data_IF_908780866988
#
_entry.id   IF_908780866988
#
_cell.length_a   1.000
_cell.length_b   1.000
_cell.length_c   1.000
_cell.angle_alpha   90.00
_cell.angle_beta   90.00
_cell.angle_gamma   90.00
#
_symmetry.space_group_name_H-M   'P 1'
#
loop_
_entity.id
_entity.type
_entity.pdbx_description
1 polymer ?
#
# COMPACT_ATOMS: atom_id res chain seq x y z
N UNK A 1 -38.44 5.38 26.18
CA UNK A 1 -37.81 5.04 25.59
C UNK A 1 -37.08 3.82 26.41
N UNK A 2 -37.40 2.71 25.68
CA UNK A 2 -36.96 1.54 26.33
C UNK A 2 -35.51 1.45 25.84
N UNK A 3 -33.97 1.05 27.00
CA UNK A 3 -32.86 0.68 26.47
C UNK A 3 -33.00 -0.05 25.35
N UNK A 4 -34.06 -0.78 25.19
CA UNK A 4 -33.78 -1.65 23.63
C UNK A 4 -33.87 -0.77 22.52
N UNK A 5 -35.05 0.13 22.83
CA UNK A 5 -34.63 1.17 21.54
C UNK A 5 -33.28 1.89 21.30
N UNK A 6 -33.36 2.61 22.17
CA UNK A 6 -31.69 2.85 22.19
C UNK A 6 -30.47 2.40 21.78
N UNK A 7 -30.81 0.89 22.10
CA UNK A 7 -29.77 0.26 21.42
C UNK A 7 -29.74 -0.21 19.77
N UNK A 8 -30.97 -0.49 19.36
CA UNK A 8 -31.36 -0.52 17.95
C UNK A 8 -31.45 0.92 17.36
N UNK A 9 -31.58 1.54 17.94
CA UNK A 9 -31.03 3.41 17.30
C UNK A 9 -29.86 3.15 16.59
N UNK A 10 -28.79 3.09 17.92
CA UNK A 10 -27.40 2.99 17.77
C UNK A 10 -27.21 2.40 16.80
N UNK A 11 -27.33 1.00 17.02
CA UNK A 11 -26.98 0.16 15.63
C UNK A 11 -27.58 0.26 14.78
N UNK A 12 -28.62 1.10 14.29
CA UNK A 12 -28.94 1.17 13.05
C UNK A 12 -28.16 1.76 12.27
N UNK A 13 -27.64 3.15 13.18
CA UNK A 13 -27.02 4.62 13.19
C UNK A 13 -25.47 4.06 12.64
N UNK A 14 -24.82 2.66 13.57
CA UNK A 14 -23.76 2.88 12.95
C UNK A 14 -23.71 2.00 11.54
N UNK A 15 -24.57 1.23 11.40
CA UNK A 15 -24.73 0.65 10.31
C UNK A 15 -25.08 1.34 8.68
N UNK A 16 -25.75 2.42 9.16
CA UNK A 16 -26.09 3.23 7.99
C UNK A 16 -24.51 4.29 8.12
N UNK A 17 -23.63 4.45 8.62
CA UNK A 17 -22.59 5.60 8.53
C UNK A 17 -21.44 4.80 7.97
N UNK A 18 -21.40 3.09 8.37
CA UNK A 18 -20.75 2.18 7.23
C UNK A 18 -21.03 2.10 5.82
N UNK A 19 -22.32 1.86 6.00
CA UNK A 19 -23.01 1.78 4.41
C UNK A 19 -22.94 3.00 3.45
N UNK A 20 -22.17 4.25 3.98
CA UNK A 20 -22.12 5.60 3.42
C UNK A 20 -20.52 5.60 2.98
N UNK A 21 -19.69 4.96 3.93
CA UNK A 21 -18.66 4.93 3.66
C UNK A 21 -18.00 4.30 2.32
N UNK A 22 -18.73 2.75 2.35
CA UNK A 22 -18.16 2.01 1.02
C UNK A 22 -18.13 2.86 -0.18
N UNK A 23 -17.54 2.96 -0.86
CA UNK A 23 -17.18 3.46 -2.12
C UNK A 23 -16.34 2.51 -3.06
N UNK A 24 -16.76 2.18 -4.56
CA UNK A 24 -15.62 1.65 -6.03
C UNK A 24 -14.43 2.33 -5.78
N UNK A 25 -13.46 1.82 -5.48
CA UNK A 25 -12.23 2.17 -5.97
C UNK A 25 -11.72 2.92 -7.60
N UNK A 26 -11.70 3.82 -7.72
CA UNK A 26 -11.69 4.68 -9.39
C UNK A 26 -11.11 4.05 -10.38
N UNK A 27 -9.77 3.21 -9.55
CA UNK A 27 -8.79 2.83 -10.25
C UNK A 27 -9.03 0.75 -10.89
N UNK A 28 -9.74 0.46 -9.88
CA UNK A 28 -10.21 -1.15 -10.07
C UNK A 28 -11.52 -1.21 -9.98
N UNK A 29 -12.06 -0.18 -9.67
CA UNK A 29 -13.73 -0.58 -9.73
C UNK A 29 -14.19 -1.37 -7.64
N UNK A 30 -13.35 -2.32 -7.82
CA UNK A 30 -13.40 -2.97 -6.03
C UNK A 30 -14.23 -1.76 -5.27
N UNK A 31 -14.67 -2.48 -4.58
CA UNK A 31 -15.40 -1.99 -2.71
C UNK A 31 -14.46 -2.14 -2.67
N UNK A 32 -14.55 -0.49 -1.76
CA UNK A 32 -13.20 0.07 -0.44
C UNK A 32 -14.13 0.62 0.97
N UNK A 33 -13.92 0.92 1.88
CA UNK A 33 -14.76 1.46 2.74
C UNK A 33 -13.34 2.89 2.43
N UNK A 34 -13.99 4.10 2.31
CA UNK A 34 -13.73 5.29 2.78
C UNK A 34 -14.31 6.41 3.76
N UNK A 35 -13.65 6.39 4.46
CA UNK A 35 -14.16 6.83 5.55
C UNK A 35 -13.11 8.08 6.11
N UNK A 36 -12.32 8.23 5.87
CA UNK A 36 -10.81 9.27 5.87
C UNK A 36 -10.75 9.73 4.56
N UNK A 37 -10.68 11.07 4.79
CA UNK A 37 -9.83 12.55 3.87
C UNK A 37 -8.61 11.53 2.98
N UNK A 38 -8.58 10.64 1.86
CA UNK A 38 -7.26 10.41 1.43
C UNK A 38 -6.20 11.61 1.15
N UNK A 39 -6.68 13.06 0.95
CA UNK A 39 -5.86 14.11 0.58
C UNK A 39 -4.68 14.73 2.14
N UNK A 40 -5.79 13.99 3.54
CA UNK A 40 -5.30 14.29 4.88
C UNK A 40 -4.27 13.29 5.13
N UNK A 41 -4.37 12.40 5.06
CA UNK A 41 -3.58 11.08 4.49
C UNK A 41 -2.07 11.66 3.79
N UNK A 42 -2.36 11.98 2.59
CA UNK A 42 -1.12 12.49 1.85
C UNK A 42 -0.06 13.34 2.68
N UNK A 43 -0.88 14.67 2.72
CA UNK A 43 -0.28 15.62 3.38
C UNK A 43 0.52 15.74 5.06
N UNK A 44 -0.75 14.81 5.30
CA UNK A 44 0.36 14.63 6.70
C UNK A 44 1.61 13.43 6.87
N UNK A 45 1.10 12.15 5.74
CA UNK A 45 2.16 11.27 5.90
C UNK A 45 3.18 11.83 4.78
N UNK A 46 3.24 13.15 4.14
CA UNK A 46 4.56 13.86 3.71
C UNK A 46 5.32 14.61 4.22
N UNK A 47 4.72 15.20 5.83
CA UNK A 47 5.37 15.69 6.98
C UNK A 47 6.06 14.68 7.67
N UNK A 48 5.51 13.58 7.85
CA UNK A 48 6.65 12.26 8.64
C UNK A 48 7.55 11.80 7.61
N UNK A 49 6.78 11.51 6.21
CA UNK A 49 8.45 11.06 5.41
C UNK A 49 9.51 12.22 5.38
N UNK A 50 9.55 13.33 5.23
CA UNK A 50 10.01 14.35 5.50
C UNK A 50 11.12 14.33 6.47
N UNK A 51 10.48 14.42 7.86
CA UNK A 51 11.42 13.87 9.22
C UNK A 51 12.49 12.52 8.81
N UNK A 52 11.54 11.58 8.04
CA UNK A 52 12.44 10.21 8.29
C UNK A 52 13.85 10.62 7.24
N UNK A 53 13.47 11.53 5.84
CA UNK A 53 14.56 11.43 5.32
C UNK A 53 15.66 12.51 5.52
N UNK A 54 15.27 13.38 6.59
CA UNK A 54 15.83 14.28 7.21
C UNK A 54 17.41 13.41 7.91
N UNK A 55 16.02 12.63 9.16
CA UNK A 55 16.45 11.67 9.91
C UNK A 55 18.03 10.97 9.45
N UNK A 56 17.34 10.20 8.28
CA UNK A 56 18.18 9.27 7.40
C UNK A 56 19.56 9.92 6.97
N UNK A 57 19.30 11.16 6.35
CA UNK A 57 20.28 11.57 6.02
C UNK A 57 21.43 12.35 6.29
N UNK A 58 20.98 12.93 8.17
CA UNK A 58 21.75 13.27 9.44
C UNK A 58 22.85 11.85 9.82
N UNK A 59 22.47 10.81 9.38
CA UNK A 59 22.83 9.50 9.88
C UNK A 59 23.78 9.09 8.74
N UNK A 60 23.94 9.85 7.54
CA UNK A 60 24.68 9.19 6.28
C UNK A 60 24.19 7.86 5.57
N UNK A 61 22.60 7.68 5.66
CA UNK A 61 22.08 6.04 5.09
C UNK A 61 21.86 6.60 4.13
N UNK A 62 21.11 7.53 3.50
CA UNK A 62 20.72 7.71 2.02
C UNK A 62 21.70 7.57 1.23
N UNK A 63 21.64 6.67 0.20
CA UNK A 63 22.04 6.23 -0.67
C UNK A 63 22.19 6.11 -2.29
N UNK A 64 21.23 7.27 -2.66
CA UNK A 64 20.77 7.72 -4.08
C UNK A 64 21.65 8.07 -4.92
N UNK A 65 22.93 8.17 -4.74
CA UNK A 65 23.99 8.07 -5.63
C UNK A 65 24.32 6.58 -6.26
N UNK A 66 24.55 5.82 -5.35
CA UNK A 66 24.98 4.14 -5.11
C UNK A 66 24.01 3.69 -7.22
N UNK A 67 24.35 2.27 -7.58
CA UNK A 67 23.83 1.71 -8.90
C UNK A 67 22.71 1.42 -8.30
N UNK A 68 22.43 1.15 -7.08
CA UNK A 68 20.79 0.85 -7.17
C UNK A 68 20.02 2.12 -6.97
N UNK A 69 20.44 2.76 -6.37
CA UNK A 69 19.38 4.26 -5.74
C UNK A 69 19.45 4.69 -7.45
N UNK A 70 20.35 4.59 -8.08
CA UNK A 70 20.21 5.26 -9.58
C UNK A 70 19.38 4.55 -9.80
N UNK A 71 19.34 3.13 -10.00
CA UNK A 71 18.22 2.30 -11.10
C UNK A 71 16.51 2.84 -9.96
N UNK A 72 17.17 3.10 -8.69
CA UNK A 72 15.50 3.33 -7.96
C UNK A 72 14.66 4.51 -8.72
N UNK A 73 15.53 5.65 -8.88
CA UNK A 73 15.04 6.88 -8.91
C UNK A 73 14.84 6.83 -10.65
N UNK A 74 15.71 6.15 -11.39
CA UNK A 74 14.92 5.97 -12.59
C UNK A 74 13.67 5.24 -12.91
N UNK A 75 13.67 3.98 -12.34
CA UNK A 75 12.91 3.03 -13.01
C UNK A 75 11.74 3.31 -12.41
N UNK A 76 11.57 4.25 -10.82
CA UNK A 76 10.53 5.12 -10.43
C UNK A 76 9.92 6.54 -11.08
N UNK A 77 10.46 7.14 -12.06
CA UNK A 77 10.23 8.08 -12.88
C UNK A 77 9.66 7.41 -13.71
N UNK A 78 10.07 6.36 -14.99
CA UNK A 78 9.11 5.68 -15.74
C UNK A 78 7.80 5.50 -15.33
N UNK A 79 8.16 4.20 -13.98
CA UNK A 79 6.68 4.14 -13.67
C UNK A 79 5.44 5.07 -13.44
N UNK A 80 6.52 6.30 -12.33
CA UNK A 80 5.17 7.57 -12.36
C UNK A 80 4.67 8.07 -13.69
N UNK A 81 5.43 8.25 -14.70
CA UNK A 81 4.53 8.66 -15.89
C UNK A 81 3.87 7.83 -16.61
N UNK A 82 4.43 6.34 -16.35
CA UNK A 82 3.32 5.40 -16.69
C UNK A 82 1.80 5.87 -15.90
N UNK A 83 1.72 5.39 -14.51
CA UNK A 83 0.75 5.60 -14.01
C UNK A 83 -0.10 7.30 -14.30
N UNK A 84 0.55 8.37 -14.42
CA UNK A 84 -0.05 9.80 -14.90
C UNK A 84 -0.71 9.15 -16.38
N UNK A 85 0.13 8.84 -17.28
CA UNK A 85 -0.75 8.61 -18.59
C UNK A 85 -1.90 7.35 -18.33
N UNK A 86 -1.74 6.36 -17.40
CA UNK A 86 -2.83 5.27 -16.99
C UNK A 86 -4.20 6.04 -16.40
N UNK A 87 -3.92 6.80 -15.84
CA UNK A 87 -5.16 7.67 -14.84
C UNK A 87 -5.78 9.22 -15.79
N UNK A 88 -5.28 9.43 -16.95
CA UNK A 88 -5.73 10.14 -18.01
C UNK A 88 -6.41 9.33 -18.58
N UNK A 89 -5.88 8.05 -19.44
CA UNK A 89 -6.66 7.66 -20.13
C UNK A 89 -7.93 6.66 -19.77
N UNK A 90 -7.89 6.96 -18.51
CA UNK A 90 -9.01 5.78 -17.54
C UNK A 90 -10.43 6.92 -17.12
N UNK A 91 -10.09 8.35 -17.00
CA UNK A 91 -11.00 9.24 -16.35
C UNK A 91 -10.94 9.64 -15.12
N UNK A 92 -9.20 9.59 -14.78
CA UNK A 92 -9.10 9.71 -13.38
C UNK A 92 -7.89 10.54 -13.15
N UNK A 93 -7.91 11.56 -13.98
CA UNK A 93 -6.73 12.63 -13.73
C UNK A 93 -7.20 13.61 -12.83
N UNK A 94 -8.00 13.56 -11.73
CA UNK A 94 -8.77 14.29 -10.87
C UNK A 94 -7.43 13.57 -9.60
N UNK A 95 -6.79 12.57 -9.86
CA UNK A 95 -6.41 11.74 -8.17
C UNK A 95 -4.57 12.15 -8.64
N UNK A 96 -4.40 12.85 -10.26
CA UNK A 96 -2.84 12.91 -10.13
C UNK A 96 -2.26 13.88 -9.06
N UNK A 97 -3.17 15.15 -8.83
CA UNK A 97 -2.22 16.32 -7.76
C UNK A 97 -2.48 15.50 -6.39
N UNK A 98 -2.29 14.72 -5.87
CA UNK A 98 -2.17 13.99 -4.67
C UNK A 98 -1.17 13.26 -4.77
N UNK A 99 -0.30 12.55 -5.86
CA UNK A 99 1.24 12.27 -6.35
C UNK A 99 2.31 13.03 -5.91
N UNK A 100 3.23 13.59 -5.41
CA UNK A 100 4.35 14.69 -5.40
C UNK A 100 5.70 13.32 -5.10
N UNK A 101 5.98 12.60 -6.45
CA UNK A 101 6.22 11.32 -6.20
C UNK A 101 7.83 11.51 -5.96
N UNK A 102 8.63 11.00 -4.91
CA UNK A 102 10.32 10.79 -4.33
C UNK A 102 10.41 9.44 -4.13
N UNK A 103 11.71 9.42 -4.64
CA UNK A 103 12.02 8.07 -4.68
C UNK A 103 13.66 8.15 -3.35
N UNK A 104 13.74 7.31 -2.56
CA UNK A 104 14.81 7.52 -1.56
C UNK A 104 15.65 6.37 -1.73
N UNK A 105 16.70 5.80 -1.43
CA UNK A 105 17.42 4.73 -1.19
C UNK A 105 18.18 4.60 0.36
N UNK A 106 17.72 3.75 1.01
CA UNK A 106 18.77 3.87 1.84
C UNK A 106 19.57 2.99 2.46
N UNK A 107 20.76 3.04 2.78
CA UNK A 107 22.01 1.40 3.15
C UNK A 107 20.90 0.87 4.34
N UNK A 108 20.70 0.29 4.43
CA UNK A 108 19.78 -1.20 5.10
C UNK A 108 19.78 -2.70 4.55
N UNK A 109 20.09 -3.37 5.53
CA UNK A 109 20.51 -4.57 4.64
C UNK A 109 19.58 -5.56 4.75
N UNK A 110 17.88 -5.29 5.33
CA UNK A 110 16.43 -5.53 5.62
C UNK A 110 16.35 -5.94 4.47
N UNK A 111 15.54 -6.72 3.45
CA UNK A 111 14.63 -6.68 2.04
C UNK A 111 13.74 -6.21 2.16
N UNK A 112 13.52 -5.06 2.01
CA UNK A 112 12.59 -4.49 2.58
C UNK A 112 12.40 -2.99 0.79
N UNK A 113 11.02 -2.90 1.20
CA UNK A 113 10.60 -1.39 0.38
C UNK A 113 9.47 -1.32 0.48
N UNK A 114 8.85 0.02 0.38
CA UNK A 114 7.11 0.64 0.26
C UNK A 114 7.71 2.00 -0.17
N UNK A 115 5.72 2.05 -0.46
CA UNK A 115 5.45 3.07 -1.00
C UNK A 115 4.36 3.79 -0.44
N UNK A 116 4.35 5.04 0.66
CA UNK A 116 3.74 5.89 1.27
C UNK A 116 2.79 6.35 0.45
N UNK A 117 1.72 6.96 1.34
CA UNK A 117 0.77 7.61 0.11
C UNK A 117 1.23 8.31 -0.34
N UNK A 118 0.86 9.47 -1.45
CA UNK A 118 1.25 10.42 -2.30
C UNK A 118 2.77 10.11 -3.41
N UNK A 119 2.74 8.77 -2.99
CA UNK A 119 4.11 8.16 -4.23
C UNK A 119 5.31 8.63 -3.76
N UNK A 120 5.86 8.65 -2.03
CA UNK A 120 6.51 8.40 -1.25
C UNK A 120 7.63 7.37 -0.92
N UNK A 121 8.46 7.43 -1.58
CA UNK A 121 9.00 5.82 -1.50
C UNK A 121 10.13 5.51 -0.72
N UNK A 122 10.58 4.44 -0.12
CA UNK A 122 11.61 4.32 0.36
C UNK A 122 12.22 2.67 -0.08
N UNK A 123 13.41 2.54 -0.43
CA UNK A 123 13.82 1.55 -0.71
C UNK A 123 15.15 1.19 0.00
N UNK A 124 15.57 -0.11 0.09
CA UNK A 124 16.07 -0.60 1.41
C UNK A 124 17.35 -0.93 0.43
N UNK A 125 18.26 -1.11 0.62
CA UNK A 125 19.32 -1.66 -0.39
C UNK A 125 19.71 -3.30 -0.39
N UNK A 126 19.27 -3.92 1.06
CA UNK A 126 19.10 -5.10 0.86
C UNK A 126 17.81 -6.37 0.10
N UNK A 127 17.11 -5.04 -0.59
CA UNK A 127 15.99 -5.97 -1.38
C UNK A 127 16.79 -6.33 -2.47
N UNK A 128 17.70 -5.71 -3.24
CA UNK A 128 18.94 -5.65 -4.40
C UNK A 128 19.32 -7.16 -4.19
N UNK A 129 19.43 -7.99 -3.47
CA UNK A 129 19.87 -9.22 -3.23
C UNK A 129 18.68 -10.04 -4.14
N UNK A 130 17.33 -9.68 -4.44
CA UNK A 130 16.25 -10.65 -4.62
C UNK A 130 15.83 -9.80 -5.78
N UNK A 131 15.95 -7.99 -6.14
CA UNK A 131 15.44 -7.76 -6.92
C UNK A 131 17.16 -6.72 -7.34
N UNK A 132 17.98 -7.47 -8.34
CA UNK A 132 18.83 -7.09 -8.78
C UNK A 132 19.80 -6.55 -9.72
N UNK A 133 18.31 -6.58 -10.64
CA UNK A 133 18.76 -5.95 -11.73
C UNK A 133 17.42 -4.72 -12.22
N UNK A 134 17.12 -3.75 -12.76
CA UNK A 134 16.30 -2.90 -13.48
C UNK A 134 15.03 -3.40 -13.77
N UNK A 135 14.95 -4.62 -13.96
CA UNK A 135 13.31 -5.18 -14.32
C UNK A 135 13.14 -5.77 -12.94
N UNK A 136 13.99 -6.46 -12.01
CA UNK A 136 13.32 -6.73 -10.79
C UNK A 136 13.31 -5.40 -10.31
N UNK A 137 14.29 -4.32 -9.71
CA UNK A 137 13.78 -3.15 -9.25
C UNK A 137 12.19 -2.69 -9.46
N UNK A 138 12.20 -2.85 -10.98
CA UNK A 138 10.75 -2.31 -11.62
C UNK A 138 9.58 -3.11 -11.11
N UNK A 139 10.01 -3.95 -11.32
CA UNK A 139 8.55 -5.11 -10.38
C UNK A 139 7.97 -4.75 -8.66
N UNK A 140 9.15 -4.87 -8.08
CA UNK A 140 8.77 -4.34 -6.59
C UNK A 140 8.31 -3.04 -6.75
N UNK A 141 8.96 -1.82 -7.65
CA UNK A 141 8.72 -0.75 -7.53
C UNK A 141 7.06 -0.29 -7.96
N UNK A 142 6.87 -0.84 -9.14
CA UNK A 142 5.49 -0.52 -10.08
C UNK A 142 4.54 -1.46 -8.75
N UNK A 143 4.53 -2.60 -7.87
CA UNK A 143 4.00 -3.40 -7.16
C UNK A 143 3.81 -2.04 -5.78
N UNK A 144 4.82 -1.81 -5.41
CA UNK A 144 4.84 -0.71 -4.27
C UNK A 144 3.52 0.52 -4.54
N UNK A 145 4.40 1.34 -6.01
CA UNK A 145 3.28 2.32 -6.53
C UNK A 145 1.60 2.05 -6.49
N UNK A 146 1.47 0.80 -6.94
CA UNK A 146 0.40 0.30 -7.03
C UNK A 146 -0.43 0.24 -5.70
N UNK A 147 -0.06 0.40 -4.60
CA UNK A 147 -0.76 0.17 -3.29
C UNK A 147 -0.88 1.54 -3.31
N UNK A 148 -0.24 2.98 -3.41
CA UNK A 148 -0.74 4.20 -3.25
C UNK A 148 -1.17 4.76 -4.15
N UNK A 149 -1.36 4.40 -5.48
CA UNK A 149 -2.32 4.14 -6.25
C UNK A 149 -4.00 3.87 -6.51
N UNK A 150 -3.93 2.52 -5.59
CA UNK A 150 -5.18 2.16 -5.46
C UNK A 150 -6.10 2.92 -4.05
N UNK A 151 -4.77 3.00 -3.73
CA UNK A 151 -5.66 4.25 -2.10
C UNK A 151 -5.40 3.25 -0.73
N UNK A 152 -4.35 2.60 -0.72
CA UNK A 152 -4.72 1.01 0.11
C UNK A 152 -4.45 1.95 1.51
N UNK A 153 -3.68 2.17 2.10
CA UNK A 153 -3.25 3.24 3.33
C UNK A 153 -4.59 4.18 3.56
N UNK A 154 -4.89 4.58 2.48
CA UNK A 154 -6.49 5.21 3.33
C UNK A 154 -7.61 4.58 3.40
N UNK A 155 -7.61 3.26 2.45
CA UNK A 155 -8.47 2.43 2.80
C UNK A 155 -8.29 1.31 4.41
N UNK A 156 -6.87 1.43 4.74
CA UNK A 156 -6.63 0.89 5.67
C UNK A 156 -6.67 1.51 7.21
N UNK A 157 -6.68 2.89 7.32
CA UNK A 157 -7.18 4.35 7.84
C UNK A 157 -8.86 4.31 8.38
N UNK A 158 -9.12 3.76 7.33
CA UNK A 158 -10.64 3.93 7.35
C UNK A 158 -10.98 2.22 7.93
N UNK A 159 -10.25 1.77 7.76
CA UNK A 159 -10.91 0.31 8.50
C UNK A 159 -10.34 -0.10 9.81
N UNK A 160 -9.32 0.86 9.91
CA UNK A 160 -8.77 0.91 11.71
C UNK A 160 -9.73 2.09 12.37
N UNK A 161 -10.41 3.10 11.52
CA UNK A 161 -11.78 4.04 12.07
C UNK A 161 -12.76 3.57 12.46
N UNK A 162 -13.39 2.83 11.63
CA UNK A 162 -14.39 1.34 11.59
C UNK A 162 -14.51 0.85 13.14
N UNK A 163 -13.04 0.35 13.01
CA UNK A 163 -12.62 -1.08 14.03
C UNK A 163 -12.74 -0.18 15.22
N UNK A 164 -12.57 0.91 15.08
CA UNK A 164 -11.78 1.96 16.77
C UNK A 164 -14.03 2.54 17.06
N UNK A 165 -14.50 2.87 16.07
CA UNK A 165 -15.86 3.61 16.67
C UNK A 165 -16.87 1.99 16.84
N UNK A 166 -17.02 0.73 16.19
CA UNK A 166 -17.38 -0.07 16.62
C UNK A 166 -16.23 -0.73 18.32
N UNK A 167 -15.65 -0.37 18.67
CA UNK A 167 -14.83 -1.23 20.18
C UNK A 167 -15.55 -0.10 21.15
N UNK A 168 -15.62 1.14 20.65
CA UNK A 168 -16.18 2.70 21.57
C UNK A 168 -17.84 2.31 21.15
N UNK A 169 -18.01 1.84 20.81
CA UNK A 169 -19.88 1.34 20.59
C UNK A 169 -19.93 0.56 22.11
N UNK A 170 -19.57 -0.52 21.51
CA UNK A 170 -19.22 -1.62 22.36
C UNK A 170 -19.29 -1.42 24.10
N UNK A 171 -18.29 -0.71 24.04
CA UNK A 171 -17.52 -0.17 25.56
C UNK A 171 -18.81 0.68 26.13
N UNK A 172 -19.55 1.44 25.05
CA UNK A 172 -20.72 2.44 26.27
C UNK A 172 -21.60 1.45 26.11
N UNK A 173 -22.09 0.88 25.45
CA UNK A 173 -22.71 -0.34 25.51
C UNK A 173 -22.87 -1.34 26.66
N UNK A 174 -21.80 -2.08 27.37
CA UNK A 174 -20.91 -2.42 28.07
C UNK A 174 -21.33 -1.80 29.60
N UNK A 175 -20.76 -0.45 29.52
CA UNK A 175 -20.70 0.74 31.08
C UNK A 175 -22.61 0.77 30.98
N UNK A 176 -23.30 1.02 29.58
CA UNK A 176 -24.77 1.33 29.76
C UNK A 176 -25.75 -0.19 30.47
N UNK A 177 -25.08 -1.26 30.46
CA UNK A 177 -25.45 -2.64 30.72
C UNK A 177 -25.09 -3.24 32.03
N UNK A 178 -23.70 -2.39 32.67
CA UNK A 178 -23.40 -2.48 33.73
C UNK A 178 -22.31 -4.13 33.89
N UNK A 179 -21.62 -4.12 32.15
CA UNK A 179 -20.76 -5.06 32.09
C UNK A 179 -18.99 -4.83 32.50
N UNK A 180 -18.13 -5.76 32.32
CA UNK A 180 -16.57 -4.99 33.08
C UNK A 180 -16.09 -4.60 31.53
N UNK A 181 -15.80 -3.27 32.12
CA UNK A 181 -15.07 -2.45 30.48
C UNK A 181 -13.58 -2.77 30.19
N UNK A 182 -13.53 -3.02 29.38
CA UNK A 182 -11.97 -3.42 28.78
C UNK A 182 -11.31 -2.44 27.91
N UNK A 183 -10.30 -1.85 28.71
CA UNK A 183 -9.93 -1.08 28.34
C UNK A 183 -9.00 -0.79 26.72
N UNK A 184 -9.23 0.16 25.58
CA UNK A 184 -8.96 -0.02 24.89
C UNK A 184 -7.42 0.66 24.79
N UNK A 185 -6.31 -0.12 24.26
CA UNK A 185 -4.65 0.55 23.81
C UNK A 185 -5.28 1.73 22.82
N UNK A 186 -4.13 2.77 23.30
CA UNK A 186 -3.74 3.41 22.28
C UNK A 186 -2.98 3.14 20.93
N UNK A 187 -2.24 1.61 21.19
CA UNK A 187 -1.77 0.88 20.07
C UNK A 187 -2.25 1.04 18.91
N UNK A 188 -3.89 0.97 18.69
CA UNK A 188 -4.30 0.72 17.15
C UNK A 188 -4.40 1.89 16.20
N UNK A 189 -4.78 3.20 16.73
CA UNK A 189 -4.31 4.67 16.09
C UNK A 189 -2.96 4.70 15.99
N UNK A 190 -1.92 4.39 16.83
CA UNK A 190 -0.57 4.20 16.29
C UNK A 190 -0.27 3.39 14.62
N UNK A 191 -0.89 2.42 15.02
CA UNK A 191 -0.46 0.96 13.74
C UNK A 191 -1.33 2.02 12.62
N UNK A 192 -2.34 2.30 12.62
CA UNK A 192 -3.04 2.85 11.57
C UNK A 192 -2.25 4.19 10.81
N UNK A 193 -1.24 5.14 11.63
CA UNK A 193 -0.11 6.13 10.90
C UNK A 193 1.06 5.65 10.80
N UNK A 194 1.30 4.16 11.49
CA UNK A 194 2.67 4.13 11.27
C UNK A 194 3.80 4.19 9.77
N UNK A 195 4.77 4.43 9.92
CA UNK A 195 5.47 4.61 8.44
C UNK A 195 5.58 3.21 7.95
N UNK A 196 5.16 2.98 7.05
CA UNK A 196 5.44 1.51 6.26
C UNK A 196 5.14 0.42 6.79
N UNK A 197 3.99 0.10 8.10
CA UNK A 197 3.96 -1.13 8.96
C UNK A 197 2.43 -1.60 7.99
N UNK A 198 1.60 -0.72 7.37
CA UNK A 198 0.17 -1.60 6.76
C UNK A 198 0.24 -2.99 6.43
N UNK A 199 -0.22 -3.92 7.04
CA UNK A 199 -0.08 -5.44 5.79
C UNK A 199 -1.26 -4.97 5.67
N UNK A 200 -0.97 -5.16 4.43
CA UNK A 200 -2.05 -5.84 3.10
C UNK A 200 -2.56 -6.92 3.11
N UNK A 201 -4.25 -6.69 3.29
CA UNK A 201 -4.80 -7.70 2.59
C UNK A 201 -4.47 -8.59 1.38
N UNK A 202 -5.20 -9.90 1.09
CA UNK A 202 -4.85 -10.27 -0.05
C UNK A 202 -5.28 -10.25 -1.37
N UNK A 203 -6.62 -9.36 -1.02
CA UNK A 203 -7.04 -8.68 -2.14
C UNK A 203 -6.93 -7.51 -2.98
N UNK A 204 -5.57 -6.61 -1.41
CA UNK A 204 -4.89 -5.56 -2.15
C UNK A 204 -3.84 -5.67 -2.84
N UNK A 205 -3.66 -7.25 -2.09
CA UNK A 205 -2.43 -7.67 -2.78
C UNK A 205 -2.28 -8.18 -4.30
N UNK A 206 -3.73 -9.00 -4.67
CA UNK A 206 -3.76 -8.89 -6.01
C UNK A 206 -4.35 -7.46 -6.98
N UNK A 207 -4.69 -6.80 -6.10
CA UNK A 207 -4.91 -5.36 -6.89
C UNK A 207 -3.84 -4.75 -7.07
N UNK A 208 -2.77 -4.93 -6.11
CA UNK A 208 -1.63 -3.92 -6.29
C UNK A 208 -0.46 -4.82 -7.68
N UNK A 209 -0.52 -6.40 -7.71
CA UNK A 209 -0.34 -7.05 -8.32
C UNK A 209 -0.73 -6.92 -9.81
N UNK A 210 -1.66 -7.23 -10.09
CA UNK A 210 -2.46 -6.49 -10.98
C UNK A 210 -2.07 -5.47 -11.67
N UNK A 211 -2.34 -4.02 -10.99
CA UNK A 211 -2.15 -2.43 -11.53
C UNK A 211 -0.47 -2.33 -11.66
N UNK A 212 0.24 -3.15 -11.35
CA UNK A 212 1.68 -2.81 -11.19
C UNK A 212 2.44 -3.56 -12.28
N UNK A 213 1.77 -4.59 -13.22
CA UNK A 213 2.39 -5.57 -13.94
C UNK A 213 1.70 -4.48 -15.67
N UNK A 214 0.24 -3.65 -15.28
CA UNK A 214 0.03 -2.42 -16.20
C UNK A 214 0.92 -1.45 -15.97
N UNK A 215 1.44 -1.38 -14.91
CA UNK A 215 2.12 0.02 -14.87
C UNK A 215 3.86 -0.33 -15.17
N UNK A 216 4.51 -1.46 -14.89
CA UNK A 216 5.34 -1.83 -15.67
C UNK A 216 5.73 -2.27 -17.19
N UNK A 217 4.54 -2.24 -17.82
CA UNK A 217 4.08 -3.00 -19.36
C UNK A 217 4.12 -1.15 -20.14
N UNK A 218 3.04 -0.44 -19.42
CA UNK A 218 3.42 1.17 -20.16
C UNK A 218 4.62 1.84 -19.64
N UNK A 219 5.70 1.26 -19.18
CA UNK A 219 6.71 1.83 -18.34
C UNK A 219 7.68 1.24 -19.88
N UNK A 220 7.87 0.52 -20.14
CA UNK A 220 8.24 -0.37 -21.39
C UNK A 220 9.34 -1.66 -20.53
N UNK A 221 8.73 -1.94 -19.29
CA UNK A 221 9.09 -3.17 -18.46
C UNK A 221 8.73 -4.42 -18.79
N UNK A 222 9.14 -5.50 -18.89
CA UNK A 222 8.31 -6.48 -19.07
C UNK A 222 7.82 -7.26 -17.68
N UNK A 223 6.48 -7.19 -17.78
CA UNK A 223 5.53 -7.74 -16.74
C UNK A 223 5.91 -8.81 -16.14
N UNK A 224 6.13 -9.77 -17.20
CA UNK A 224 6.65 -11.30 -16.59
C UNK A 224 7.50 -11.16 -15.48
N UNK A 225 8.16 -10.18 -15.11
CA UNK A 225 9.52 -10.01 -14.46
C UNK A 225 8.91 -10.33 -12.73
N UNK A 226 7.62 -9.64 -13.12
CA UNK A 226 6.83 -9.63 -11.67
C UNK A 226 6.32 -11.10 -11.37
N UNK A 227 5.69 -11.93 -12.10
CA UNK A 227 6.48 -13.48 -11.52
C UNK A 227 7.03 -13.70 -10.82
N UNK A 228 8.54 -13.84 -12.30
CA UNK A 228 9.82 -14.25 -11.05
C UNK A 228 10.21 -13.65 -9.94
N UNK A 229 10.19 -12.73 -10.02
CA UNK A 229 10.11 -11.34 -8.39
C UNK A 229 9.34 -12.14 -7.79
N UNK A 230 8.11 -12.94 -7.71
CA UNK A 230 7.62 -13.41 -6.32
C UNK A 230 7.64 -15.35 -6.43
N UNK A 231 8.08 -15.59 -7.23
CA UNK A 231 9.23 -16.81 -7.13
C UNK A 231 10.50 -16.91 -6.44
N UNK A 232 11.08 -15.39 -6.89
CA UNK A 232 12.14 -14.99 -5.99
C UNK A 232 11.78 -14.93 -4.89
N UNK A 233 10.70 -14.51 -4.48
CA UNK A 233 10.43 -14.10 -3.02
C UNK A 233 10.02 -15.47 -2.30
N UNK A 234 9.26 -16.71 -2.88
CA UNK A 234 8.83 -17.85 -2.48
C UNK A 234 10.24 -18.69 -1.98
N UNK A 235 10.83 -18.04 -2.89
CA UNK A 235 12.10 -19.11 -2.41
C UNK A 235 12.89 -18.91 -1.08
N UNK A 236 13.06 -17.39 -0.79
CA UNK A 236 13.77 -16.65 0.44
C UNK A 236 12.67 -17.52 1.23
N UNK A 237 11.54 -17.06 0.92
CA UNK A 237 10.17 -17.57 2.47
C UNK A 237 10.46 -18.81 2.94
N UNK A 238 10.97 -19.78 2.14
CA UNK A 238 11.47 -21.09 2.51
C UNK A 238 12.61 -21.33 3.39
N UNK A 239 13.95 -20.43 3.49
CA UNK A 239 14.69 -20.07 4.55
C UNK A 239 14.35 -19.57 6.13
N UNK A 240 15.45 -20.18 6.51
CA UNK A 240 15.43 -19.60 8.49
C UNK A 240 14.71 -18.21 9.03
N UNK A 241 15.19 -17.22 7.56
CA UNK A 241 14.60 -15.88 8.26
C UNK A 241 13.83 -15.59 7.26
N UNK A 242 12.83 -14.86 7.32
CA UNK A 242 11.36 -14.55 6.60
C UNK A 242 12.07 -13.13 6.55
N UNK A 243 11.75 -12.56 4.94
CA UNK A 243 12.18 -11.28 4.64
C UNK A 243 11.10 -9.82 5.70
N UNK A 244 10.98 -9.00 6.17
CA UNK A 244 10.29 -7.92 6.46
C UNK A 244 9.45 -8.17 5.52
N UNK A 245 9.58 -7.31 3.85
CA UNK A 245 8.57 -7.35 2.76
C UNK A 245 7.83 -8.58 2.91
N UNK A 246 7.62 -9.67 3.19
CA UNK A 246 7.25 -10.72 3.01
C UNK A 246 5.97 -10.17 4.56
N UNK A 247 6.07 -9.79 5.58
CA UNK A 247 5.49 -9.73 6.72
C UNK A 247 4.45 -8.62 6.55
N UNK A 248 4.75 -7.77 5.57
CA UNK A 248 3.82 -6.49 4.98
C UNK A 248 3.32 -7.10 4.02
N UNK A 249 3.96 -7.86 3.01
CA UNK A 249 3.63 -8.38 1.94
C UNK A 249 3.10 -10.06 1.74
N UNK A 250 2.07 -10.34 2.53
CA UNK A 250 2.36 -11.85 2.47
C UNK A 250 2.64 -12.64 1.19
N UNK A 251 3.47 -13.55 1.27
CA UNK A 251 3.42 -14.29 -0.20
C UNK A 251 2.16 -15.53 0.07
N UNK A 252 1.15 -15.35 -1.22
CA UNK A 252 0.21 -16.45 -0.98
C UNK A 252 0.80 -17.41 -1.66
N UNK A 253 0.40 -18.64 -2.06
CA UNK A 253 0.53 -19.48 -3.26
C UNK A 253 -0.41 -19.41 -4.31
N UNK A 254 -1.13 -18.57 -4.32
CA UNK A 254 -2.02 -18.15 -5.49
C UNK A 254 -1.68 -16.71 -6.25
N UNK A 255 -0.94 -16.10 -5.00
CA UNK A 255 -0.54 -14.69 -6.06
C UNK A 255 0.30 -15.02 -7.58
N UNK A 256 1.81 -15.84 -7.52
CA UNK A 256 2.37 -16.49 -8.85
C UNK A 256 1.19 -16.86 -10.04
N UNK A 257 0.15 -17.64 -9.70
CA UNK A 257 -0.94 -18.00 -10.16
C UNK A 257 -1.86 -16.73 -11.13
N UNK A 258 -2.02 -16.00 -9.83
CA UNK A 258 -3.20 -14.87 -9.99
C UNK A 258 -2.17 -13.91 -11.10
N UNK A 259 -1.00 -13.23 -10.80
CA UNK A 259 0.30 -12.88 -12.11
C UNK A 259 0.20 -13.41 -13.38
N UNK A 260 0.18 -14.73 -13.30
CA UNK A 260 0.05 -15.39 -15.28
C UNK A 260 -1.47 -15.57 -15.25
N UNK A 261 -2.35 -14.93 -14.39
CA UNK A 261 -3.93 -14.81 -15.25
C UNK A 261 -4.13 -13.23 -15.44
N UNK A 262 -3.62 -12.45 -14.65
CA UNK A 262 -3.11 -10.76 -15.31
C UNK A 262 -2.12 -10.66 -16.55
N UNK A 263 -1.43 -11.80 -16.81
CA UNK A 263 -0.34 -11.51 -17.38
C UNK A 263 -0.79 -11.30 -19.31
N UNK A 264 -1.72 -11.88 -19.71
CA UNK A 264 -2.03 -11.34 -21.14
C UNK A 264 -2.74 -10.19 -21.42
N UNK A 265 -3.37 -9.80 -20.17
CA UNK A 265 -4.22 -8.12 -19.90
C UNK A 265 -3.44 -6.81 -19.99
N UNK A 266 -1.81 -7.62 -19.40
CA UNK A 266 -0.69 -6.39 -18.96
C UNK A 266 0.03 -6.53 -20.19
N UNK A 267 0.02 -7.57 -21.22
CA UNK A 267 0.84 -7.69 -21.94
C UNK A 267 0.17 -6.52 -23.24
N UNK A 268 -0.91 -6.51 -23.28
CA UNK A 268 -1.49 -5.37 -24.32
C UNK A 268 -0.84 -3.70 -23.92
N UNK A 269 -0.28 -3.66 -23.13
CA UNK A 269 0.18 -2.10 -22.85
C UNK A 269 1.83 -2.64 -23.17
N UNK A 270 1.92 -3.53 -23.17
CA UNK A 270 4.05 -3.80 -22.99
C UNK A 270 3.82 -3.66 -24.83
N UNK A 271 4.66 -2.22 -24.87
CA UNK A 271 5.81 -2.44 -26.41
C UNK A 271 7.10 -2.41 -25.73
N UNK A 272 7.73 -3.72 -26.84
CA UNK A 272 9.07 -3.67 -26.63
C UNK A 272 9.53 -3.19 -27.44
N UNK A 273 10.31 -2.32 -26.97
CA UNK A 273 11.24 -0.83 -27.38
C UNK A 273 12.56 -1.85 -27.64
#
# INVERSE_FOLDING_TARGET
>A
ITMRMIRNLIAALMIMSVAVGCTTSAVTGRKQLKLVDEKKIVDNFAVEYSKLIADATSKGIIVNSSSTGKLVKKTGAKISIAVIKYLNENGMSDRIPLFAWEFNTVKESEVNAWCGPGGKILFYSGISTIASDENGIAAVMAHEISHAVAGHSAEGASNATAANAIMIGKQVADILTGGKTAVISNDVLAQGLGLGLLKYNRTQEYEADKLGMIFMAMAGYNPEEAIKMQERLAEVADGKEVPEYLSTHPAAANRIEKLKEYLPEAMKYYTKK
#
